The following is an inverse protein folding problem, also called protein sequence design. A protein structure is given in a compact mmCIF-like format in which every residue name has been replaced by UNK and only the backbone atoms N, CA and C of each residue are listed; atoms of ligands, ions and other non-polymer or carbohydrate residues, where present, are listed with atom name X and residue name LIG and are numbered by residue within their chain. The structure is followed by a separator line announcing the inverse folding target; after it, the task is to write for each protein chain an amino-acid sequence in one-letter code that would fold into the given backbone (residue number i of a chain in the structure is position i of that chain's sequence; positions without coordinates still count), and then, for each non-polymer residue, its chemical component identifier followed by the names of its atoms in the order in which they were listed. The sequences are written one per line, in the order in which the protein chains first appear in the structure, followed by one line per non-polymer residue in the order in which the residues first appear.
data_IF_519375640008
#
_entry.id   IF_519375640008
#
_cell.length_a   1.000
_cell.length_b   1.000
_cell.length_c   1.000
_cell.angle_alpha   90.00
_cell.angle_beta   90.00
_cell.angle_gamma   90.00
#
_symmetry.space_group_name_H-M   'P 1'
#
loop_
_entity.id
_entity.type
_entity.pdbx_description
1 polymer ?
#
# COMPACT_ATOMS: atom_id res chain seq x y z
N UNK A 1 48.83 13.58 33.79
CA UNK A 1 48.16 12.18 34.00
C UNK A 1 47.03 12.37 34.29
N UNK A 2 45.63 12.30 33.56
CA UNK A 2 44.54 11.78 34.06
C UNK A 2 43.42 12.78 33.72
N UNK A 3 42.64 12.98 33.44
CA UNK A 3 41.39 11.84 32.59
C UNK A 3 40.13 12.77 32.37
N UNK A 4 39.34 12.16 31.57
CA UNK A 4 37.82 12.80 31.82
C UNK A 4 37.22 13.59 31.28
N UNK A 5 36.80 13.93 29.58
CA UNK A 5 36.07 14.31 29.22
C UNK A 5 34.60 13.62 29.18
N UNK A 6 33.68 14.32 30.01
CA UNK A 6 32.36 13.30 30.36
C UNK A 6 31.39 14.28 29.29
N UNK A 7 31.75 13.59 27.94
CA UNK A 7 29.97 13.82 27.12
C UNK A 7 29.23 12.97 27.00
N UNK A 8 27.46 13.76 28.05
CA UNK A 8 26.48 12.81 28.14
C UNK A 8 25.67 12.81 26.72
N UNK A 9 26.28 12.45 26.03
CA UNK A 9 24.87 12.04 24.64
C UNK A 9 23.61 11.87 25.40
N UNK A 10 22.81 12.49 25.03
CA UNK A 10 21.46 12.32 25.61
C UNK A 10 20.82 10.87 25.14
N UNK A 11 20.51 10.11 26.19
CA UNK A 11 20.15 8.69 25.82
C UNK A 11 18.67 9.54 25.74
N UNK A 12 18.43 9.10 24.08
CA UNK A 12 16.97 9.29 24.23
C UNK A 12 16.10 8.33 24.49
N UNK A 13 15.54 8.72 25.38
CA UNK A 13 14.52 7.55 25.55
C UNK A 13 13.81 7.04 25.45
N UNK A 14 13.84 5.90 24.10
CA UNK A 14 12.85 5.03 23.56
C UNK A 14 11.67 4.61 24.78
N UNK A 15 10.96 5.47 24.33
CA UNK A 15 8.93 5.32 25.21
C UNK A 15 8.77 4.15 24.56
N UNK A 16 8.52 3.26 25.45
CA UNK A 16 8.06 1.79 25.37
C UNK A 16 6.73 2.10 24.18
N UNK A 17 6.99 1.57 23.09
CA UNK A 17 5.74 1.38 21.74
C UNK A 17 4.77 0.46 22.66
N UNK A 18 3.51 1.40 22.57
CA UNK A 18 2.76 1.31 23.43
C UNK A 18 1.65 -0.49 22.95
N UNK A 19 2.26 -1.40 23.51
CA UNK A 19 1.28 -2.39 23.23
C UNK A 19 -0.13 -2.63 22.97
N UNK A 20 0.01 -2.77 21.26
CA UNK A 20 -1.48 -2.86 20.49
C UNK A 20 -2.76 -3.37 21.51
N UNK A 21 -3.60 -2.88 21.65
CA UNK A 21 -4.90 -3.58 21.61
C UNK A 21 -5.41 -5.02 21.66
N UNK A 22 -5.60 -6.14 22.04
CA UNK A 22 -5.97 -7.52 21.94
C UNK A 22 -6.77 -7.43 20.78
N UNK A 23 -8.53 -6.65 20.85
CA UNK A 23 -8.89 -6.15 19.98
C UNK A 23 -8.18 -6.00 18.49
N UNK A 24 -6.74 -5.15 18.48
CA UNK A 24 -6.63 -4.67 17.62
C UNK A 24 -5.74 -6.05 16.64
N UNK A 25 -5.10 -6.67 17.08
CA UNK A 25 -4.35 -7.94 17.43
C UNK A 25 -5.02 -8.91 16.44
N UNK A 26 -6.85 -8.63 16.91
CA UNK A 26 -7.70 -9.96 16.35
C UNK A 26 -7.70 -9.76 15.03
N UNK A 27 -8.09 -8.34 14.78
CA UNK A 27 -8.41 -7.81 13.55
C UNK A 27 -6.84 -7.77 12.67
N UNK A 28 -5.92 -8.01 12.56
CA UNK A 28 -4.90 -8.55 11.99
C UNK A 28 -4.37 -9.60 12.10
N UNK A 29 -4.97 -10.54 12.94
CA UNK A 29 -5.10 -11.86 12.39
C UNK A 29 -6.47 -12.41 11.74
N UNK A 30 -6.86 -12.20 11.48
CA UNK A 30 -8.50 -12.42 10.75
C UNK A 30 -8.04 -11.67 9.37
N UNK A 31 -7.11 -11.04 9.25
CA UNK A 31 -7.03 -10.01 7.81
C UNK A 31 -5.72 -11.32 7.48
N UNK A 32 -4.76 -11.65 8.19
CA UNK A 32 -4.08 -13.07 7.22
C UNK A 32 -4.36 -14.23 7.45
N UNK A 33 -5.39 -14.70 8.65
CA UNK A 33 -6.19 -15.96 7.98
C UNK A 33 -7.03 -15.81 6.53
N UNK A 34 -7.57 -14.94 5.87
CA UNK A 34 -7.92 -14.44 4.60
C UNK A 34 -7.33 -14.08 3.69
N UNK A 35 -5.94 -14.36 3.79
CA UNK A 35 -5.06 -14.39 2.89
C UNK A 35 -4.85 -15.57 2.23
N UNK A 36 -4.19 -15.94 0.60
CA UNK A 36 -3.87 -16.74 -0.34
C UNK A 36 -3.07 -18.10 0.53
N UNK A 37 -3.64 -19.48 0.59
CA UNK A 37 -3.22 -20.22 1.63
C UNK A 37 -1.72 -21.09 0.63
N UNK A 38 -1.67 -20.88 -0.41
CA UNK A 38 -0.92 -21.83 -1.27
C UNK A 38 -0.28 -21.42 -2.59
N UNK A 39 0.64 -21.92 -3.19
CA UNK A 39 1.15 -21.25 -4.28
C UNK A 39 -0.02 -21.08 -5.36
N UNK A 40 -1.50 -22.06 -5.63
CA UNK A 40 -2.28 -22.01 -6.35
C UNK A 40 -2.66 -20.97 -5.90
N UNK A 41 -3.76 -20.42 -4.95
CA UNK A 41 -4.22 -19.62 -4.04
C UNK A 41 -3.72 -18.30 -4.88
N UNK A 42 -2.02 -18.27 -5.05
CA UNK A 42 -1.95 -16.68 -5.35
C UNK A 42 -1.52 -16.80 -7.08
N UNK A 43 -1.88 -17.69 -7.05
CA UNK A 43 -1.94 -18.06 -8.81
C UNK A 43 -3.29 -18.24 -9.56
N UNK A 44 -4.13 -18.67 -8.79
CA UNK A 44 -5.66 -18.66 -9.17
C UNK A 44 -6.01 -17.19 -10.02
N UNK A 45 -5.71 -15.93 -10.15
CA UNK A 45 -6.30 -15.14 -10.41
C UNK A 45 -5.38 -14.36 -11.15
N UNK A 46 -5.39 -13.06 -12.32
CA UNK A 46 -4.38 -12.59 -12.90
C UNK A 46 -3.72 -11.68 -11.56
N UNK A 47 -2.71 -10.66 -12.14
CA UNK A 47 -1.55 -11.25 -13.09
C UNK A 47 -0.97 -12.57 -12.66
N UNK A 48 -0.34 -13.42 -13.64
CA UNK A 48 0.56 -14.82 -12.98
C UNK A 48 1.43 -14.99 -13.47
N UNK A 49 2.27 -13.83 -14.30
CA UNK A 49 3.23 -13.44 -14.78
C UNK A 49 4.33 -12.07 -14.56
N UNK A 50 4.94 -12.27 -15.03
CA UNK A 50 6.06 -10.64 -15.41
C UNK A 50 5.02 -10.10 -16.19
N UNK A 51 5.23 -10.39 -17.23
CA UNK A 51 4.52 -9.79 -18.32
C UNK A 51 3.06 -9.35 -18.07
N UNK A 52 2.30 -10.14 -17.32
CA UNK A 52 0.98 -9.82 -16.95
C UNK A 52 0.68 -8.64 -15.87
N UNK A 53 1.95 -8.41 -15.27
CA UNK A 53 2.44 -7.01 -14.27
C UNK A 53 2.38 -6.15 -15.19
N UNK A 54 3.46 -6.07 -15.93
CA UNK A 54 3.55 -4.45 -16.70
C UNK A 54 2.70 -4.41 -17.41
N UNK A 55 1.91 -5.01 -18.37
CA UNK A 55 0.66 -5.22 -18.96
C UNK A 55 -0.70 -4.42 -17.46
N UNK A 56 -0.36 -4.88 -16.74
CA UNK A 56 -1.31 -4.30 -15.96
C UNK A 56 -0.96 -2.95 -15.36
N UNK A 57 0.04 -2.65 -15.02
CA UNK A 57 0.58 -1.29 -14.59
C UNK A 57 0.15 -0.28 -16.17
N UNK A 58 0.16 -0.84 -17.53
CA UNK A 58 -0.15 -0.36 -17.87
C UNK A 58 -1.46 0.37 -18.33
N UNK A 59 -2.36 -0.82 -18.49
CA UNK A 59 -3.86 -0.56 -17.87
C UNK A 59 -4.40 0.37 -16.90
N UNK A 60 -3.50 0.41 -15.95
CA UNK A 60 -3.93 1.42 -14.79
C UNK A 60 -3.21 3.00 -15.05
N UNK A 61 -2.25 3.21 -16.08
CA UNK A 61 -1.51 4.43 -16.52
C UNK A 61 -3.10 5.23 -16.91
N UNK A 62 -2.61 6.66 -17.17
CA UNK A 62 -3.06 7.49 -17.80
C UNK A 62 -2.73 7.20 -19.22
N UNK A 63 -2.74 6.87 -20.08
CA UNK A 63 -2.35 7.23 -21.31
C UNK A 63 -2.90 7.80 -22.55
N UNK A 64 -3.97 8.36 -22.35
CA UNK A 64 -4.44 9.02 -23.38
C UNK A 64 -3.80 11.02 -23.41
N UNK A 65 -3.36 11.02 -21.72
CA UNK A 65 -2.11 12.66 -21.91
C UNK A 65 -0.98 12.24 -21.17
N UNK A 66 0.31 12.71 -22.16
CA UNK A 66 1.21 12.74 -22.07
C UNK A 66 1.84 13.40 -20.70
N UNK A 67 2.88 12.51 -20.32
CA UNK A 67 2.79 13.24 -18.98
C UNK A 67 4.03 14.32 -18.91
N UNK A 68 3.96 15.03 -19.35
CA UNK A 68 4.51 16.33 -19.38
C UNK A 68 2.91 17.38 -19.45
N UNK A 69 2.08 17.06 -19.63
CA UNK A 69 1.10 17.85 -19.72
C UNK A 69 0.68 17.25 -18.28
N UNK A 70 0.24 16.37 -17.85
CA UNK A 70 -0.11 15.40 -16.63
C UNK A 70 0.48 16.52 -15.40
N UNK A 71 1.98 16.30 -15.97
CA UNK A 71 2.54 17.47 -14.47
C UNK A 71 2.18 18.89 -14.63
N UNK A 72 1.43 19.73 -15.40
CA UNK A 72 0.93 20.54 -15.32
C UNK A 72 -0.61 20.92 -14.80
N UNK A 73 -1.19 19.71 -14.86
CA UNK A 73 -2.48 19.47 -14.56
C UNK A 73 -2.61 19.82 -12.62
N UNK A 74 -3.99 20.68 -12.94
CA UNK A 74 -4.31 20.36 -11.26
C UNK A 74 -4.79 19.37 -11.13
N UNK A 75 -4.90 18.93 -9.43
CA UNK A 75 -5.82 17.90 -8.54
C UNK A 75 -7.02 17.26 -9.24
N UNK A 76 -7.88 18.42 -9.35
CA UNK A 76 -9.09 18.43 -10.23
C UNK A 76 -9.39 17.44 -11.54
N UNK A 77 -8.44 18.10 -12.54
CA UNK A 77 -8.56 17.90 -13.68
C UNK A 77 -7.99 16.43 -13.33
N UNK A 78 -6.83 16.01 -13.17
CA UNK A 78 -6.43 14.54 -12.93
C UNK A 78 -7.09 13.60 -12.88
N UNK A 79 -8.01 13.98 -11.85
CA UNK A 79 -9.10 13.27 -11.42
C UNK A 79 -9.75 13.07 -12.13
N UNK A 80 -10.79 14.16 -13.04
CA UNK A 80 -11.41 13.53 -13.85
C UNK A 80 -11.18 13.10 -15.45
N UNK A 81 -9.95 13.27 -15.55
CA UNK A 81 -9.24 12.54 -16.56
C UNK A 81 -8.95 11.42 -16.60
N UNK A 82 -8.58 10.91 -15.33
CA UNK A 82 -8.37 9.47 -14.78
C UNK A 82 -9.94 8.75 -14.68
N UNK A 83 -10.83 9.20 -14.28
CA UNK A 83 -12.27 9.03 -14.27
C UNK A 83 -12.82 8.37 -15.56
N UNK A 84 -12.61 9.62 -16.50
CA UNK A 84 -13.18 9.61 -18.08
C UNK A 84 -12.24 8.74 -18.29
N UNK A 85 -11.11 8.37 -18.19
CA UNK A 85 -10.43 7.44 -19.39
C UNK A 85 -10.89 6.08 -18.87
N UNK A 86 -10.88 5.86 -17.50
CA UNK A 86 -11.38 4.41 -16.95
C UNK A 86 -12.96 4.11 -16.65
N UNK A 87 -13.59 4.72 -16.94
CA UNK A 87 -15.30 4.53 -16.40
C UNK A 87 -15.48 3.77 -17.41
N UNK A 88 -15.26 2.73 -18.48
CA UNK A 88 -15.80 1.52 -19.26
C UNK A 88 -15.18 0.31 -18.22
N UNK A 89 -14.04 0.46 -16.97
CA UNK A 89 -13.58 -0.45 -16.51
C UNK A 89 -13.82 -0.90 -14.79
N UNK A 90 -14.89 0.16 -14.82
CA UNK A 90 -15.52 -0.52 -13.48
C UNK A 90 -16.60 -1.40 -13.95
N UNK A 91 -17.13 -1.60 -14.71
CA UNK A 91 -18.21 -2.54 -14.68
C UNK A 91 -17.86 -4.23 -14.43
N UNK A 92 -16.41 -4.59 -14.35
CA UNK A 92 -15.77 -5.63 -14.16
C UNK A 92 -15.49 -5.95 -12.76
N UNK A 93 -15.34 -7.36 -12.53
CA UNK A 93 -14.13 -7.87 -10.82
C UNK A 93 -12.95 -7.34 -11.03
N UNK A 94 -12.73 -6.51 -12.37
CA UNK A 94 -11.15 -5.86 -12.20
C UNK A 94 -11.70 -4.06 -11.43
N UNK A 95 -12.50 -3.82 -11.52
CA UNK A 95 -12.95 -2.45 -10.70
C UNK A 95 -12.35 -2.07 -9.70
N UNK A 96 -12.06 -3.10 -8.38
CA UNK A 96 -11.09 -2.71 -7.22
C UNK A 96 -10.10 -2.18 -7.65
N UNK A 97 -9.48 -2.48 -8.06
CA UNK A 97 -7.95 -1.58 -8.35
C UNK A 97 -7.94 -0.31 -9.09
N UNK A 98 -8.82 -0.33 -10.05
CA UNK A 98 -8.95 1.04 -10.56
C UNK A 98 -9.75 2.01 -9.57
N UNK A 99 -10.63 1.39 -8.76
CA UNK A 99 -11.20 2.53 -7.25
C UNK A 99 -9.98 2.61 -6.49
N UNK A 100 -9.28 2.04 -6.20
CA UNK A 100 -8.04 1.93 -5.22
C UNK A 100 -7.21 2.71 -5.51
N UNK A 101 -6.45 3.21 -6.88
CA UNK A 101 -5.73 3.90 -7.77
C UNK A 101 -6.63 5.43 -7.40
N UNK A 102 -7.94 5.71 -8.19
CA UNK A 102 -9.06 6.68 -7.80
C UNK A 102 -8.85 7.43 -6.39
N UNK A 103 -8.81 6.69 -5.51
CA UNK A 103 -8.86 6.81 -4.01
C UNK A 103 -7.88 7.47 -3.52
N UNK A 104 -6.73 6.64 -4.15
CA UNK A 104 -5.48 7.15 -3.78
C UNK A 104 -4.94 8.05 -4.35
N UNK A 105 -5.10 8.53 -5.87
CA UNK A 105 -5.10 10.42 -6.24
C UNK A 105 -6.12 11.18 -5.39
N UNK A 106 -7.22 10.71 -4.92
CA UNK A 106 -7.77 11.86 -4.36
C UNK A 106 -7.43 11.94 -2.59
N UNK A 107 -6.53 10.84 -2.28
CA UNK A 107 -5.79 11.05 -0.80
C UNK A 107 -4.29 12.44 -1.05
N UNK A 108 -3.94 12.22 -2.34
CA UNK A 108 -3.07 12.82 -2.51
C UNK A 108 -3.23 14.30 -2.85
N UNK A 109 -4.83 14.63 -3.66
CA UNK A 109 -5.57 15.50 -3.87
C UNK A 109 -5.67 16.44 -2.57
N UNK A 110 -6.16 15.96 -1.45
CA UNK A 110 -6.17 16.51 -0.10
C UNK A 110 -5.03 16.65 0.10
N UNK A 111 -4.04 15.92 0.34
CA UNK A 111 -2.61 16.37 0.88
C UNK A 111 -2.30 17.50 -0.01
N UNK A 112 -2.96 18.04 -1.20
CA UNK A 112 -1.94 19.04 -1.92
C UNK A 112 -3.32 20.46 -1.53
N UNK A 113 -4.11 20.02 -0.79
CA UNK A 113 -4.99 21.10 -0.35
C UNK A 113 -6.56 21.16 -0.85
N UNK A 114 -6.39 20.02 -1.75
CA UNK A 114 -8.46 19.74 -1.97
C UNK A 114 -9.13 19.37 -0.70
N UNK A 115 -10.60 19.67 -0.97
CA UNK A 115 -10.89 19.33 -0.22
C UNK A 115 -11.93 18.23 0.38
N UNK A 116 -11.88 17.67 1.47
CA UNK A 116 -11.85 16.13 1.59
C UNK A 116 -13.23 15.61 0.92
N UNK A 117 -14.29 16.52 1.29
CA UNK A 117 -15.93 16.27 1.11
C UNK A 117 -16.02 16.36 -0.52
N UNK A 118 -14.93 17.34 -1.65
CA UNK A 118 -15.17 17.18 -3.05
C UNK A 118 -14.39 15.69 -3.38
N UNK A 119 -13.42 15.38 -2.76
CA UNK A 119 -12.67 14.06 -2.80
C UNK A 119 -13.68 12.46 -3.04
N UNK A 120 -14.58 12.81 -1.76
CA UNK A 120 -16.04 11.57 -1.29
C UNK A 120 -16.86 11.97 -2.88
N UNK A 121 -17.32 13.34 -2.81
CA UNK A 121 -18.32 13.31 -4.03
C UNK A 121 -17.79 12.46 -5.48
N UNK A 122 -16.36 13.22 -5.23
CA UNK A 122 -15.69 12.47 -6.98
C UNK A 122 -15.90 10.80 -6.92
N UNK A 123 -15.23 10.48 -5.67
CA UNK A 123 -15.02 8.72 -5.23
C UNK A 123 -16.66 8.57 -5.43
N UNK A 124 -17.84 8.89 -4.90
CA UNK A 124 -18.79 8.32 -4.94
C UNK A 124 -19.46 7.97 -6.34
N UNK A 125 -19.25 9.36 -7.16
CA UNK A 125 -19.34 9.17 -8.76
C UNK A 125 -18.96 8.61 -9.42
N UNK A 126 -17.89 8.16 -8.99
CA UNK A 126 -16.66 7.50 -9.91
C UNK A 126 -17.45 5.39 -9.60
N UNK A 127 -17.77 5.47 -8.63
CA UNK A 127 -18.02 4.11 -7.90
C UNK A 127 -19.21 3.55 -7.95
N UNK A 128 -20.14 5.00 -8.51
CA UNK A 128 -21.30 4.49 -8.18
C UNK A 128 -22.35 4.04 -6.92
N UNK A 129 -21.98 4.79 -5.68
CA UNK A 129 -21.96 4.33 -4.71
C UNK A 129 -22.06 5.54 -3.90
N UNK A 130 -22.83 5.41 -2.66
CA UNK A 130 -23.33 6.15 -1.25
C UNK A 130 -21.85 6.92 -1.00
N UNK A 131 -21.86 8.49 -0.82
CA UNK A 131 -21.02 9.06 -0.20
C UNK A 131 -20.15 8.78 1.14
N UNK A 132 -20.99 7.81 1.99
CA UNK A 132 -20.92 7.40 2.90
C UNK A 132 -19.73 6.12 3.01
N UNK A 133 -19.97 4.97 1.80
CA UNK A 133 -19.34 4.15 0.93
C UNK A 133 -18.26 4.26 0.51
N UNK A 134 -18.18 5.59 -0.17
CA UNK A 134 -16.68 5.85 -0.30
C UNK A 134 -15.29 6.49 0.51
N UNK A 135 -16.30 7.45 1.81
CA UNK A 135 -15.86 7.87 2.77
C UNK A 135 -15.16 6.54 3.45
N UNK A 136 -15.48 5.37 3.52
CA UNK A 136 -15.21 4.09 4.87
C UNK A 136 -14.19 3.15 3.25
N UNK A 137 -13.90 3.27 1.72
CA UNK A 137 -13.01 2.59 1.19
C UNK A 137 -12.14 3.98 1.10
N UNK A 138 -12.52 4.73 1.34
CA UNK A 138 -11.23 5.85 1.31
C UNK A 138 -9.71 5.25 2.71
N UNK A 139 -10.56 5.26 3.79
CA UNK A 139 -9.91 4.56 5.23
C UNK A 139 -9.19 3.36 4.56
N UNK A 140 -10.24 2.40 3.88
CA UNK A 140 -9.35 1.25 3.54
C UNK A 140 -7.88 1.35 2.74
N UNK A 141 -8.15 2.41 1.42
CA UNK A 141 -7.03 2.46 0.38
C UNK A 141 -5.82 3.23 1.40
N UNK A 142 -6.21 3.84 2.52
CA UNK A 142 -4.54 4.80 3.27
C UNK A 142 -4.28 3.65 4.12
N UNK A 143 -5.24 2.77 4.83
CA UNK A 143 -4.53 1.78 5.75
C UNK A 143 -3.79 0.78 5.03
N UNK A 144 -4.35 0.34 3.45
CA UNK A 144 -3.89 -0.81 2.44
C UNK A 144 -2.10 0.18 2.33
N UNK A 145 -2.09 0.99 1.57
CA UNK A 145 -1.03 1.48 1.71
C UNK A 145 -0.19 1.37 2.88
N UNK A 146 -0.49 1.92 4.26
CA UNK A 146 0.52 1.56 5.04
C UNK A 146 0.71 0.27 4.80
N UNK A 147 -0.06 -0.73 5.21
CA UNK A 147 0.14 -2.02 5.26
C UNK A 147 0.92 -2.91 4.03
N UNK A 148 0.87 -2.64 3.21
CA UNK A 148 1.67 -2.93 1.83
C UNK A 148 2.98 -2.69 2.15
N UNK A 149 3.29 -1.65 2.38
CA UNK A 149 4.40 -0.95 2.98
C UNK A 149 5.71 -1.46 3.99
N UNK A 150 4.74 -2.05 5.04
CA UNK A 150 5.00 -2.97 5.92
C UNK A 150 5.31 -4.15 5.78
N UNK A 151 4.24 -5.08 4.73
CA UNK A 151 4.61 -6.10 4.53
C UNK A 151 5.51 -6.41 3.20
N UNK A 152 6.03 -5.73 2.26
CA UNK A 152 6.71 -5.52 1.57
C UNK A 152 8.04 -5.85 2.29
N UNK A 153 8.25 -4.89 3.00
CA UNK A 153 9.44 -4.80 3.26
C UNK A 153 10.41 -5.47 4.64
N UNK A 154 9.39 -6.45 5.05
CA UNK A 154 9.70 -7.27 6.13
C UNK A 154 9.46 -8.81 5.70
N UNK A 155 8.35 -9.07 4.84
CA UNK A 155 8.41 -10.72 4.77
C UNK A 155 7.51 -10.65 3.52
N UNK A 156 6.73 -10.26 3.01
CA UNK A 156 5.73 -10.32 1.76
C UNK A 156 6.09 -9.91 0.09
N UNK A 157 7.39 -9.85 -0.72
CA UNK A 157 7.40 -9.18 -1.66
C UNK A 157 6.48 -8.85 -2.60
N UNK A 158 5.51 -10.03 -2.79
CA UNK A 158 4.20 -9.82 -3.24
C UNK A 158 2.99 -9.38 -2.97
N UNK A 159 3.50 -8.22 -2.01
CA UNK A 159 2.32 -7.75 -1.00
C UNK A 159 1.50 -7.16 -2.14
N UNK A 160 1.61 -6.03 -3.31
CA UNK A 160 1.31 -5.24 -4.12
C UNK A 160 0.23 -6.01 -5.14
N UNK A 161 0.03 -7.58 -4.94
CA UNK A 161 -0.84 -8.00 -5.95
C UNK A 161 -2.18 -8.68 -4.66
N UNK A 162 -2.12 -8.22 -3.05
CA UNK A 162 -3.42 -9.05 -2.76
C UNK A 162 -4.38 -8.48 -3.08
N UNK A 163 -4.75 -6.93 -3.39
CA UNK A 163 -6.04 -6.44 -4.23
C UNK A 163 -6.51 -6.89 -5.04
N UNK A 164 -5.68 -7.90 -6.23
CA UNK A 164 -6.60 -8.96 -6.81
C UNK A 164 -6.52 -9.76 -6.72
N UNK A 165 -5.94 -10.82 -5.38
CA UNK A 165 -6.38 -11.95 -5.09
C UNK A 165 -7.64 -12.24 -4.29
N UNK A 166 -7.85 -10.68 -3.42
CA UNK A 166 -8.93 -10.87 -2.78
C UNK A 166 -10.26 -9.47 -2.77
N UNK A 167 -11.56 -10.38 -3.47
CA UNK A 167 -12.61 -9.57 -3.53
C UNK A 167 -13.29 -8.71 -2.00
N UNK A 168 -13.77 -7.42 -2.09
CA UNK A 168 -13.65 -6.65 -1.27
C UNK A 168 -12.96 -6.02 -0.44
N UNK A 169 -11.30 -6.13 -0.94
CA UNK A 169 -10.38 -5.93 0.02
C UNK A 169 -10.17 -4.39 0.68
N UNK A 170 -10.76 -3.43 0.15
CA UNK A 170 -10.60 -1.87 0.98
C UNK A 170 -11.60 -2.27 1.98
N UNK A 171 -12.86 -2.94 1.88
CA UNK A 171 -13.69 -3.11 3.21
C UNK A 171 -13.08 -4.05 4.25
N UNK A 172 -11.55 -4.77 3.70
CA UNK A 172 -11.43 -5.48 4.88
C UNK A 172 -10.31 -4.98 5.59
N UNK A 173 -9.70 -4.02 4.70
CA UNK A 173 -8.64 -3.15 5.58
C UNK A 173 -8.94 -1.72 6.06
N UNK A 174 -10.33 -1.44 6.32
CA UNK A 174 -10.94 -0.70 5.98
C UNK A 174 -11.69 -0.71 8.00
N UNK A 175 -10.96 -2.35 8.27
CA UNK A 175 -11.19 -2.81 9.51
C UNK A 175 -9.87 -2.98 10.63
N UNK A 176 -8.77 -2.28 10.18
CA UNK A 176 -7.37 -3.21 10.70
C UNK A 176 -7.20 -1.64 11.37
N UNK A 177 -6.92 -1.63 12.40
CA UNK A 177 -6.58 -0.10 13.30
C UNK A 177 -5.37 0.26 12.68
N UNK A 178 -4.85 1.70 12.53
CA UNK A 178 -3.65 1.84 12.30
C UNK A 178 -2.64 2.05 13.17
N UNK A 179 -3.12 1.88 14.03
CA UNK A 179 -1.88 1.51 15.07
C UNK A 179 -1.14 -0.38 15.66
N UNK A 180 -1.80 -0.76 14.68
CA UNK A 180 -1.70 -2.11 14.88
C UNK A 180 -1.43 -2.75 13.23
N UNK A 181 -1.24 -2.08 12.71
CA UNK A 181 -0.63 -2.45 10.87
C UNK A 181 0.90 -2.75 11.44
N UNK A 182 1.91 -1.93 12.18
CA UNK A 182 2.93 -2.02 12.18
C UNK A 182 3.36 -3.51 12.54
N UNK A 183 2.51 -4.50 13.32
CA UNK A 183 2.31 -5.74 14.02
C UNK A 183 3.02 -6.57 12.80
N UNK A 184 1.84 -6.06 11.21
CA UNK A 184 2.46 -6.77 10.06
C UNK A 184 4.00 -7.10 9.90
N UNK A 185 4.48 -6.35 10.46
CA UNK A 185 6.25 -6.51 10.09
C UNK A 185 7.07 -7.43 11.17
N UNK A 186 6.32 -7.58 12.45
CA UNK A 186 6.71 -8.20 13.49
C UNK A 186 6.79 -9.65 13.18
N UNK A 187 5.91 -10.04 12.10
CA UNK A 187 6.31 -12.14 12.15
C UNK A 187 7.47 -12.46 11.39
N UNK A 188 7.65 -13.72 12.40
CA UNK A 188 8.65 -14.95 12.08
C UNK A 188 8.87 -15.43 11.47
N UNK A 189 9.48 -15.48 10.13
CA UNK A 189 9.27 -16.23 8.97
C UNK A 189 10.15 -17.80 9.61
N UNK A 190 9.39 -18.76 8.64
CA UNK A 190 9.59 -20.27 9.07
C UNK A 190 9.51 -20.74 8.06
N UNK A 191 10.57 -21.15 7.32
CA UNK A 191 10.78 -21.47 5.79
C UNK A 191 9.64 -20.75 4.90
N UNK A 192 8.71 -21.32 4.25
CA UNK A 192 8.15 -21.21 2.92
C UNK A 192 6.67 -20.01 4.02
N UNK A 193 6.72 -19.67 4.90
CA UNK A 193 5.60 -19.49 5.96
C UNK A 193 5.72 -17.98 6.69
N UNK A 194 4.71 -17.07 7.07
CA UNK A 194 5.54 -15.98 8.25
C UNK A 194 4.40 -16.62 9.39
N UNK A 195 4.53 -16.61 10.37
CA UNK A 195 3.57 -16.66 11.70
C UNK A 195 3.94 -15.67 12.41
N UNK A 196 2.36 -15.12 13.23
CA UNK A 196 2.22 -14.47 14.37
C UNK A 196 1.10 -15.00 14.83
N UNK A 197 2.01 -15.68 16.47
CA UNK A 197 1.42 -16.37 17.20
C UNK A 197 0.78 -17.54 16.99
N UNK A 198 -0.63 -17.60 16.43
CA UNK A 198 -1.27 -19.04 16.22
C UNK A 198 -1.53 -18.92 14.40
N UNK A 199 -1.19 -17.80 13.92
CA UNK A 199 -1.66 -17.45 12.68
C UNK A 199 -0.10 -18.27 11.42
N UNK A 200 -0.31 -18.90 10.92
CA UNK A 200 0.47 -19.14 9.93
C UNK A 200 -0.05 -18.63 8.54
N UNK A 201 0.84 -18.05 7.93
CA UNK A 201 0.41 -17.11 6.59
C UNK A 201 1.74 -17.72 5.05
N UNK A 202 1.02 -18.34 4.34
CA UNK A 202 2.52 -18.51 2.99
C UNK A 202 2.79 -17.56 2.72
N UNK A 203 4.00 -17.82 2.12
CA UNK A 203 4.74 -17.01 1.29
C UNK A 203 4.91 -17.68 -0.06
N UNK A 204 4.57 -16.87 -0.92
CA UNK A 204 4.74 -17.48 -2.41
C UNK A 204 5.74 -18.18 -3.05
N UNK A 205 6.55 -18.73 -3.66
CA UNK A 205 8.04 -19.38 -3.80
C UNK A 205 8.55 -18.66 -5.15
N UNK A 206 7.33 -18.38 -6.16
CA UNK A 206 7.68 -18.02 -6.86
C UNK A 206 7.18 -16.21 -6.62
N UNK A 207 8.34 -15.57 -6.57
CA UNK A 207 8.66 -14.05 -6.30
C UNK A 207 8.14 -13.10 -8.24
N UNK A 208 7.36 -12.21 -8.29
CA UNK A 208 7.06 -11.51 -9.25
C UNK A 208 7.48 -9.97 -9.29
N UNK A 209 7.74 -9.21 -9.32
CA UNK A 209 8.48 -8.22 -9.50
C UNK A 209 6.94 -7.23 -9.66
N UNK A 210 6.39 -7.08 -8.36
CA UNK A 210 4.68 -6.30 -8.65
C UNK A 210 4.91 -5.15 -7.69
N UNK A 211 6.43 -4.46 -7.62
CA UNK A 211 6.51 -3.42 -6.75
C UNK A 211 6.12 -2.15 -8.08
N UNK A 212 6.14 -2.37 -9.11
CA UNK A 212 5.15 -1.61 -9.78
C UNK A 212 3.99 -1.25 -9.88
N UNK A 213 3.39 -2.36 -9.50
CA UNK A 213 1.77 -2.36 -8.91
C UNK A 213 1.56 -1.15 -7.34
N UNK A 214 2.60 -1.37 -6.97
CA UNK A 214 2.08 -0.23 -5.51
C UNK A 214 1.52 1.02 -5.44
N UNK A 215 0.59 1.37 -5.16
CA UNK A 215 -0.26 2.67 -5.74
C UNK A 215 0.69 3.68 -5.32
N UNK A 216 1.35 4.51 -4.19
CA UNK A 216 2.16 5.07 -4.58
C UNK A 216 3.15 5.33 -5.57
N UNK A 217 3.59 4.71 -6.18
CA UNK A 217 4.28 4.55 -7.90
C UNK A 217 3.67 4.82 -8.80
N UNK A 218 2.26 4.03 -8.73
CA UNK A 218 0.82 4.48 -10.00
C UNK A 218 0.70 5.98 -9.69
N UNK A 219 0.11 6.58 -8.56
CA UNK A 219 0.03 7.69 -8.34
C UNK A 219 1.15 8.70 -8.42
N UNK A 220 2.35 8.51 -8.30
CA UNK A 220 3.68 9.67 -8.62
C UNK A 220 3.07 9.75 -9.93
N UNK A 221 3.51 8.36 -10.89
CA UNK A 221 3.44 8.48 -12.77
C UNK A 221 2.30 9.38 -13.09
N UNK A 222 0.95 9.21 -12.56
CA UNK A 222 -0.04 9.33 -13.24
C UNK A 222 -0.31 10.72 -13.00
N UNK A 223 0.31 11.37 -11.98
CA UNK A 223 1.17 13.14 -11.33
C UNK A 223 2.24 13.74 -11.85
N UNK A 224 2.84 12.96 -13.02
CA UNK A 224 3.65 13.16 -13.75
C UNK A 224 5.20 13.19 -13.17
N UNK A 225 5.14 12.49 -11.87
CA UNK A 225 6.27 12.55 -11.21
C UNK A 225 6.50 13.88 -10.12
N UNK A 226 5.46 14.89 -9.84
CA UNK A 226 5.78 15.92 -9.10
C UNK A 226 5.47 15.76 -7.67
N UNK A 227 4.41 14.43 -7.48
CA UNK A 227 4.56 14.16 -5.87
C UNK A 227 4.70 13.07 -5.78
N UNK A 228 5.67 13.16 -4.62
CA UNK A 228 6.32 11.54 -3.90
C UNK A 228 5.43 11.27 -2.80
N UNK A 229 5.17 10.29 -2.76
CA UNK A 229 4.39 9.54 -1.67
C UNK A 229 5.39 9.02 -0.59
N UNK A 230 5.04 10.23 0.69
CA UNK A 230 6.38 9.74 2.21
C UNK A 230 5.45 8.92 2.80
N UNK A 231 5.31 7.78 2.82
CA UNK A 231 4.91 6.49 3.91
C UNK A 231 5.12 7.22 5.05
N UNK A 232 4.55 7.12 6.29
CA UNK A 232 4.44 8.06 7.61
C UNK A 232 5.34 7.22 8.36
N UNK A 233 5.73 5.59 7.84
CA UNK A 233 6.82 4.69 8.42
C UNK A 233 8.37 5.26 8.48
N UNK A 234 8.54 5.93 9.74
CA UNK A 234 9.86 6.07 10.01
C UNK A 234 11.02 5.26 9.57
N UNK A 235 11.68 6.26 8.90
CA UNK A 235 13.12 5.39 8.08
C UNK A 235 13.97 4.70 8.94
N UNK A 236 13.91 4.65 10.24
CA UNK A 236 14.64 3.94 11.14
C UNK A 236 14.63 2.50 11.10
N UNK A 237 13.82 1.62 10.49
CA UNK A 237 13.50 0.57 9.95
C UNK A 237 14.96 0.26 8.89
N UNK A 238 15.20 1.01 8.13
CA UNK A 238 16.61 0.98 7.18
C UNK A 238 17.93 0.45 7.37
N UNK A 239 17.67 -0.49 8.38
CA UNK A 239 18.98 -1.10 8.86
C UNK A 239 19.04 -2.99 8.42
N UNK A 240 18.87 -3.06 7.06
CA UNK A 240 19.91 -4.46 6.81
C UNK A 240 21.17 -4.31 6.04
N UNK A 241 22.05 -5.32 6.57
CA UNK A 241 23.45 -4.95 6.68
C UNK A 241 23.70 -4.14 5.07
N UNK A 242 24.49 -3.39 5.29
CA UNK A 242 25.41 -2.78 4.39
C UNK A 242 26.65 -3.90 4.48
N UNK A 243 26.73 -4.69 2.80
CA UNK A 243 27.77 -5.26 2.86
C UNK A 243 28.43 -4.27 2.33
N UNK A 244 29.66 -4.00 2.92
CA UNK A 244 30.77 -3.05 3.08
C UNK A 244 32.07 -4.19 2.21
N UNK A 245 31.68 -3.91 1.34
CA UNK A 245 33.37 -4.50 0.83
C UNK A 245 34.06 -3.44 0.50
N UNK A 246 35.14 -4.06 1.53
CA UNK A 246 36.70 -2.87 1.66
C UNK A 246 37.34 -3.62 0.33
N UNK A 247 37.77 -2.76 -0.63
CA UNK A 247 39.31 -2.66 -1.23
C UNK A 247 40.36 -3.10 -0.38
N UNK A 248 40.63 -3.75 -0.54
CA UNK A 248 42.20 -4.12 0.13
C UNK A 248 43.30 -5.59 -0.71
#
# INVERSE_FOLDING_TARGET
MDGIISNPSRLQDRQPRKQPKKSSVSAIKTFLRALPKGEEDWDDKKPQTQEGIEQLRNELALSKIDVAKRAKMDSQTLLKAFADEHAALLEDTRSQIHAFIFIALGEVAIGLGFRAKTVNEMVANYMRVPEASARTMRLGVRRWIKASDVLRRSWLGRADELPFRRNKFAHSMKKLPDEAINILGDMKVLGDHALLEDVLVYIPKRQLSSGCLRLPNIVHDIYGGRVRYHSPVPSHMATGPLLTSKPG
#
